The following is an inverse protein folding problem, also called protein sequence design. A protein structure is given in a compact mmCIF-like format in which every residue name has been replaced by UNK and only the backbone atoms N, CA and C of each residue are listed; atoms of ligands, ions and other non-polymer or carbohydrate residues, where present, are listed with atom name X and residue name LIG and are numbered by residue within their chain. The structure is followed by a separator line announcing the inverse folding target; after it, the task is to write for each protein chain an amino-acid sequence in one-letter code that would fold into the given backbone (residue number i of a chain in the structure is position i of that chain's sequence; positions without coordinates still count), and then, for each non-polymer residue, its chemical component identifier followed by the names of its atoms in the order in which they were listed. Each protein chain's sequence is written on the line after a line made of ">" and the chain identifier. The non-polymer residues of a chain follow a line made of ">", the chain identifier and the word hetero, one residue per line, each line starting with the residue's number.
data_IF_594457256237
#
_entry.id   IF_594457256237
#
_cell.length_a   1.000
_cell.length_b   1.000
_cell.length_c   1.000
_cell.angle_alpha   90.00
_cell.angle_beta   90.00
_cell.angle_gamma   90.00
#
_symmetry.space_group_name_H-M   'P 1'
#
loop_
_entity.id
_entity.type
_entity.pdbx_description
1 polymer ?
#
# COMPACT_ATOMS: atom_id res chain seq x y z
N UNK A 1 0.14 36.78 1.46
CA UNK A 1 1.05 35.52 1.90
C UNK A 1 0.60 33.97 1.67
N UNK A 2 0.61 33.35 0.58
CA UNK A 2 -0.09 31.84 0.35
C UNK A 2 1.25 31.49 1.13
N UNK A 3 0.89 30.92 2.20
CA UNK A 3 1.63 29.92 3.00
C UNK A 3 2.16 28.99 2.49
N UNK A 4 3.35 28.57 2.19
CA UNK A 4 3.42 27.56 1.42
C UNK A 4 3.12 26.20 2.57
N UNK A 5 2.09 24.85 1.40
CA UNK A 5 1.61 23.75 1.94
C UNK A 5 3.05 22.72 2.50
N UNK A 6 2.88 22.45 2.97
CA UNK A 6 3.74 21.29 3.16
C UNK A 6 3.84 20.17 1.96
N UNK A 7 4.90 19.44 1.49
CA UNK A 7 5.04 18.71 0.60
C UNK A 7 4.18 17.47 0.91
N UNK A 8 3.03 16.71 0.44
CA UNK A 8 2.38 15.37 0.51
C UNK A 8 2.92 14.23 -0.13
N UNK A 9 2.77 13.13 0.62
CA UNK A 9 3.28 11.98 -0.06
C UNK A 9 1.44 11.88 -1.23
N UNK A 10 2.07 11.89 -2.46
CA UNK A 10 1.13 11.47 -3.24
C UNK A 10 1.06 10.01 -3.99
N UNK A 11 2.06 9.26 -3.99
CA UNK A 11 2.87 7.91 -4.59
C UNK A 11 3.25 7.71 -4.03
N UNK A 12 3.02 6.21 -3.47
CA UNK A 12 3.88 5.38 -2.80
C UNK A 12 3.89 4.38 -3.36
N UNK A 13 5.09 3.80 -3.90
CA UNK A 13 5.18 2.32 -4.24
C UNK A 13 6.37 1.19 -3.13
N UNK A 14 5.50 0.37 -2.68
CA UNK A 14 6.64 -0.84 -1.48
C UNK A 14 6.75 -1.71 -2.09
N UNK A 15 7.97 -2.52 -1.41
CA UNK A 15 8.25 -3.52 -1.59
C UNK A 15 8.17 -4.60 -0.29
N UNK A 16 6.89 -5.27 -0.48
CA UNK A 16 6.53 -5.81 1.31
C UNK A 16 6.46 -7.12 1.08
N UNK A 17 7.27 -7.82 1.90
CA UNK A 17 7.39 -9.47 3.09
C UNK A 17 6.17 -9.47 3.44
N UNK A 18 4.61 -10.48 3.46
CA UNK A 18 4.16 -10.91 4.00
C UNK A 18 4.23 -12.50 4.72
N UNK A 19 3.84 -12.77 5.91
CA UNK A 19 3.19 -14.33 5.64
C UNK A 19 1.74 -14.64 4.89
N UNK A 20 1.62 -15.44 4.61
CA UNK A 20 0.26 -16.23 3.87
C UNK A 20 -1.02 -15.48 4.58
N UNK A 21 -1.79 -15.17 5.51
CA UNK A 21 -2.25 -14.49 6.40
C UNK A 21 -1.79 -13.41 6.42
N UNK A 22 -2.95 -11.97 6.83
CA UNK A 22 -4.19 -12.19 5.97
C UNK A 22 -3.92 -12.20 4.32
N UNK A 23 -4.69 -13.00 3.90
CA UNK A 23 -5.55 -13.10 2.79
C UNK A 23 -5.08 -11.23 1.76
N UNK A 24 -4.54 -11.48 0.45
CA UNK A 24 -4.61 -10.36 -0.09
C UNK A 24 -5.70 -9.68 -0.62
N UNK A 25 -7.28 -9.55 -0.62
CA UNK A 25 -8.06 -8.98 -0.68
C UNK A 25 -8.43 -8.30 0.68
N UNK A 26 -8.38 -8.89 2.17
CA UNK A 26 -8.24 -8.42 3.05
C UNK A 26 -7.14 -7.28 3.40
N UNK A 27 -5.95 -7.30 3.12
CA UNK A 27 -4.67 -6.95 3.50
C UNK A 27 -4.83 -5.34 2.72
N UNK A 28 -5.36 -5.58 1.36
CA UNK A 28 -5.45 -4.34 0.41
C UNK A 28 -6.71 -3.47 1.10
N UNK A 29 -7.71 -4.13 1.14
CA UNK A 29 -8.89 -3.54 2.19
C UNK A 29 -8.67 -2.80 3.06
N UNK A 30 -7.58 -3.23 4.16
CA UNK A 30 -7.19 -2.45 5.48
C UNK A 30 -6.19 -1.20 5.19
N UNK A 31 -5.41 -1.83 3.71
CA UNK A 31 -5.10 -0.20 3.16
C UNK A 31 -5.65 0.68 2.62
N UNK A 32 -6.58 0.40 2.43
CA UNK A 32 -8.07 1.74 1.67
C UNK A 32 -8.27 2.26 3.01
N UNK A 33 -8.53 2.20 4.02
CA UNK A 33 -8.98 2.15 4.95
C UNK A 33 -8.53 3.55 5.41
N UNK A 34 -7.04 3.52 5.04
CA UNK A 34 -5.90 4.38 5.99
C UNK A 34 -6.13 5.96 5.18
N UNK A 35 -6.46 7.15 6.56
CA UNK A 35 -6.51 8.46 5.91
C UNK A 35 -5.78 8.92 4.95
N UNK A 36 -6.41 9.43 3.93
CA UNK A 36 -5.80 10.22 2.45
C UNK A 36 -5.13 9.15 1.64
N UNK A 37 -6.01 8.30 1.94
CA UNK A 37 -5.24 7.29 0.64
C UNK A 37 -6.37 7.16 0.02
N UNK A 38 -6.35 7.06 -1.25
CA UNK A 38 -7.39 7.32 -2.74
C UNK A 38 -7.64 5.75 -3.00
N UNK A 39 -6.31 4.99 -3.54
CA UNK A 39 -6.09 3.93 -4.20
C UNK A 39 -5.19 3.07 -3.49
N UNK A 40 -5.80 2.15 -3.51
CA UNK A 40 -4.25 0.63 -2.58
C UNK A 40 -4.40 -0.05 -4.55
N UNK A 41 -3.40 -0.31 -5.31
CA UNK A 41 -3.01 -1.50 -6.00
C UNK A 41 -2.08 -2.82 -5.06
N UNK A 42 -2.65 -3.98 -5.24
CA UNK A 42 -1.50 -4.92 -4.53
C UNK A 42 -1.42 -5.89 -6.13
N UNK A 43 -0.10 -6.11 -5.87
CA UNK A 43 -0.04 -7.10 -6.61
C UNK A 43 1.14 -8.45 -6.20
N UNK A 44 1.08 -9.32 -5.98
CA UNK A 44 1.80 -10.86 -5.64
C UNK A 44 2.97 -10.89 -6.61
N UNK A 45 4.35 -10.80 -6.03
CA UNK A 45 5.34 -10.66 -6.63
C UNK A 45 6.16 -11.82 -6.99
N UNK A 46 5.92 -12.59 -6.20
CA UNK A 46 6.29 -14.06 -5.59
C UNK A 46 5.53 -14.89 -4.12
N UNK A 47 5.44 -15.85 -4.81
CA UNK A 47 5.38 -17.13 -3.23
C UNK A 47 6.00 -17.89 -3.01
N UNK A 48 6.40 -17.96 -1.70
CA UNK A 48 7.30 -18.82 -1.02
C UNK A 48 6.66 -19.94 0.22
N UNK A 49 7.33 -21.02 0.93
CA UNK A 49 6.74 -21.96 1.57
C UNK A 49 5.90 -21.05 2.53
N UNK A 50 6.34 -19.99 3.59
CA UNK A 50 5.92 -19.08 4.55
C UNK A 50 5.41 -17.78 4.51
N UNK A 51 6.01 -17.36 3.19
CA UNK A 51 5.82 -15.77 2.81
C UNK A 51 5.27 -15.93 1.54
N UNK A 52 4.80 -14.66 1.30
CA UNK A 52 4.28 -14.10 -0.20
C UNK A 52 5.43 -12.19 -0.54
N UNK A 53 5.82 -12.35 -1.42
CA UNK A 53 6.38 -10.80 -1.73
C UNK A 53 5.38 -9.72 -2.78
N UNK A 54 5.50 -9.09 -1.88
CA UNK A 54 4.40 -7.59 -3.02
C UNK A 54 4.36 -6.45 -3.18
N UNK A 55 4.54 -5.98 -4.50
CA UNK A 55 4.31 -4.47 -4.56
C UNK A 55 2.71 -4.22 -4.37
N UNK A 56 2.87 -3.31 -3.49
CA UNK A 56 1.82 -2.14 -3.26
C UNK A 56 1.83 -0.94 -3.51
N UNK A 57 1.10 -0.11 -4.36
CA UNK A 57 1.06 0.60 -4.98
C UNK A 57 -0.21 1.81 -3.92
N UNK A 58 0.21 2.88 -3.55
CA UNK A 58 -0.59 3.75 -2.65
C UNK A 58 -0.91 5.29 -3.54
N UNK A 59 -1.86 5.29 -3.77
CA UNK A 59 -2.13 6.64 -4.01
C UNK A 59 -2.80 8.05 -3.30
N UNK A 60 -2.20 9.01 -2.87
CA UNK A 60 -2.64 10.40 -2.33
C UNK A 60 -3.27 11.25 -2.52
N UNK A 61 -4.02 12.21 -1.18
CA UNK A 61 -4.75 13.68 -1.20
C UNK A 61 -4.37 14.41 -1.07
#
# INVERSE_FOLDING_TARGET
>A
MKGLKSPKVRYLVLDVLKPHAPPLPEFASYLAELRGVTKVDVSLVEMDERTESLRVVLHGV
#
